data_IF_454988506527
#
_entry.id   IF_454988506527
#
_cell.length_a   1.000
_cell.length_b   1.000
_cell.length_c   1.000
_cell.angle_alpha   90.00
_cell.angle_beta   90.00
_cell.angle_gamma   90.00
#
_symmetry.space_group_name_H-M   'P 1'
#
loop_
_entity.id
_entity.type
_entity.pdbx_description
1 polymer ?
#
# COMPACT_ATOMS: atom_id res chain seq x y z
N UNK A 1 11.09 -2.67 -16.92
CA UNK A 1 10.96 -3.93 -16.34
C UNK A 1 9.64 -3.56 -15.48
N UNK A 2 8.81 -4.81 -15.79
CA UNK A 2 7.60 -4.92 -15.03
C UNK A 2 8.11 -5.57 -13.82
N UNK A 3 7.13 -4.71 -12.50
CA UNK A 3 6.79 -5.08 -11.27
C UNK A 3 5.58 -6.24 -10.79
N UNK A 4 5.96 -7.00 -10.14
CA UNK A 4 5.16 -7.98 -9.75
C UNK A 4 3.68 -7.48 -9.14
N UNK A 5 2.62 -7.96 -9.95
CA UNK A 5 1.34 -7.68 -8.82
C UNK A 5 1.00 -8.32 -8.54
N UNK A 6 -0.06 -7.74 -7.27
CA UNK A 6 -1.24 -8.73 -7.26
C UNK A 6 -2.32 -8.12 -6.19
N UNK A 7 -3.39 -8.94 -6.84
CA UNK A 7 -4.89 -8.53 -6.92
C UNK A 7 -5.46 -8.23 -5.58
N UNK A 8 -6.25 -7.56 -4.92
CA UNK A 8 -6.63 -7.18 -3.63
C UNK A 8 -7.33 -8.75 -2.91
N UNK A 9 -7.86 -9.36 -4.23
CA UNK A 9 -8.63 -10.71 -3.91
C UNK A 9 -7.74 -11.86 -3.44
N UNK A 10 -6.28 -11.74 -3.86
CA UNK A 10 -5.32 -12.62 -3.39
C UNK A 10 -4.63 -12.17 -2.09
N UNK A 11 -4.87 -11.18 -1.28
CA UNK A 11 -4.41 -10.59 0.27
C UNK A 11 -5.55 -11.00 1.32
N UNK A 12 -5.47 -11.27 2.18
CA UNK A 12 -5.85 -11.62 3.15
C UNK A 12 -6.77 -10.22 4.06
N UNK A 13 -7.89 -9.96 4.56
CA UNK A 13 -8.14 -8.66 4.76
C UNK A 13 -7.22 -8.18 5.66
N UNK A 14 -6.64 -8.71 6.96
CA UNK A 14 -5.57 -8.61 7.94
C UNK A 14 -4.35 -8.36 7.34
N UNK A 15 -4.16 -8.48 5.86
CA UNK A 15 -2.64 -8.39 5.27
C UNK A 15 -1.94 -6.64 5.93
N UNK A 16 -0.76 -6.96 5.89
CA UNK A 16 0.15 -5.76 6.25
C UNK A 16 0.58 -5.17 5.05
N UNK A 17 0.08 -3.88 4.48
CA UNK A 17 0.36 -3.26 3.67
C UNK A 17 1.05 -2.09 3.65
N UNK A 18 1.57 -1.50 2.53
CA UNK A 18 2.82 -0.25 2.61
C UNK A 18 2.10 0.69 2.23
N UNK A 19 1.10 2.09 2.82
CA UNK A 19 0.56 2.87 2.09
C UNK A 19 1.14 3.85 1.57
N UNK A 20 1.82 4.54 0.34
CA UNK A 20 2.73 5.35 0.04
C UNK A 20 1.91 6.62 -0.48
N UNK A 21 0.89 6.80 0.21
CA UNK A 21 -0.36 7.71 -0.57
C UNK A 21 0.24 8.76 0.28
N UNK A 22 -0.49 10.11 0.17
CA UNK A 22 -0.27 11.60 0.70
C UNK A 22 -1.29 11.46 1.76
N UNK A 23 -0.68 12.43 2.93
CA UNK A 23 -1.13 12.47 4.85
C UNK A 23 -2.88 12.42 4.59
N UNK A 24 -3.33 13.50 3.77
CA UNK A 24 -4.85 13.61 3.65
C UNK A 24 -5.33 12.56 2.84
N UNK A 25 -4.70 11.54 2.09
CA UNK A 25 -5.58 10.37 1.26
C UNK A 25 -5.72 9.12 2.87
N UNK A 26 -4.29 9.11 2.94
CA UNK A 26 -4.61 8.35 4.60
C UNK A 26 -5.49 8.69 5.37
N UNK A 27 -5.46 10.11 5.74
CA UNK A 27 -6.33 9.95 6.87
C UNK A 27 -7.76 9.30 6.45
N UNK A 28 -8.61 9.79 5.61
CA UNK A 28 -9.60 9.95 4.81
C UNK A 28 -9.88 8.48 4.45
N UNK A 29 -9.12 7.49 4.46
CA UNK A 29 -9.38 6.37 4.67
C UNK A 29 -8.20 5.18 4.27
N UNK A 30 -8.38 3.75 4.53
CA UNK A 30 -7.11 3.09 4.38
C UNK A 30 -7.68 1.50 4.45
N UNK A 31 -6.63 0.38 4.13
CA UNK A 31 -6.55 -0.79 4.52
C UNK A 31 -6.26 -0.48 6.06
N UNK A 32 -7.14 -1.72 7.18
CA UNK A 32 -7.58 -1.78 8.34
C UNK A 32 -5.63 -1.96 8.71
N UNK A 33 -5.08 -2.76 7.99
CA UNK A 33 -3.79 -2.75 8.61
C UNK A 33 -2.48 -2.38 7.98
N UNK A 34 -3.04 -1.53 7.62
CA UNK A 34 -1.90 -0.29 6.47
C UNK A 34 -0.52 0.46 7.37
N UNK A 35 0.35 0.40 6.88
CA UNK A 35 1.60 1.34 7.71
C UNK A 35 1.52 2.17 6.76
N UNK A 36 1.90 3.49 7.47
CA UNK A 36 1.76 4.70 6.04
C UNK A 36 3.53 4.96 6.20
N UNK A 37 3.91 5.15 4.95
CA UNK A 37 5.13 5.76 4.51
C UNK A 37 4.77 6.59 3.34
N UNK A 38 4.60 7.98 3.53
CA UNK A 38 4.33 8.29 2.25
C UNK A 38 5.64 8.52 1.27
N UNK A 39 5.04 8.25 -0.03
CA UNK A 39 6.30 8.12 -1.11
C UNK A 39 7.61 9.16 -0.92
N UNK A 40 7.33 10.61 -0.73
CA UNK A 40 8.08 11.72 -0.91
C UNK A 40 9.30 11.27 0.43
N UNK A 41 8.84 10.58 1.17
CA UNK A 41 9.91 9.93 2.70
C UNK A 41 10.60 8.48 2.03
N UNK A 42 10.48 8.41 1.22
CA UNK A 42 10.36 6.46 1.57
C UNK A 42 12.67 6.88 0.87
N UNK A 43 13.17 7.23 0.46
CA UNK A 43 14.82 7.44 0.61
C UNK A 43 15.40 6.94 1.78
N UNK A 44 14.58 8.17 2.87
CA UNK A 44 15.23 7.98 3.83
C UNK A 44 14.46 7.32 5.34
N UNK A 45 13.52 6.34 4.78
CA UNK A 45 12.83 5.43 5.51
C UNK A 45 13.11 3.76 5.54
N UNK A 46 13.93 3.59 4.72
CA UNK A 46 13.98 2.40 4.14
C UNK A 46 13.96 1.45 6.04
N UNK A 47 14.40 1.62 6.64
CA UNK A 47 14.65 1.39 8.01
C UNK A 47 13.47 1.19 8.67
N UNK A 48 12.58 1.38 8.22
CA UNK A 48 11.00 1.77 9.19
C UNK A 48 10.06 0.40 8.60
N UNK A 49 10.21 0.15 7.37
CA UNK A 49 9.19 -0.79 6.46
C UNK A 49 9.19 -1.59 7.49
N UNK A 50 7.81 -2.45 7.21
CA UNK A 50 7.29 -3.17 8.01
C UNK A 50 7.66 -5.01 7.10
N UNK A 51 8.05 -5.38 8.22
CA UNK A 51 8.87 -7.12 7.72
C UNK A 51 7.64 -8.05 7.55
N UNK A 52 7.29 -8.44 6.59
CA UNK A 52 6.37 -9.62 5.79
C UNK A 52 6.98 -11.09 5.43
N UNK A 53 5.75 -11.85 5.92
CA UNK A 53 6.39 -13.34 5.54
C UNK A 53 7.07 -13.46 3.83
N UNK A 54 6.50 -12.90 3.39
CA UNK A 54 6.59 -12.67 1.75
C UNK A 54 6.77 -11.55 1.34
N UNK A 55 6.68 -11.47 0.10
CA UNK A 55 6.58 -9.84 -0.70
C UNK A 55 5.68 -8.72 0.05
N UNK A 56 6.36 -7.28 0.10
CA UNK A 56 5.88 -6.43 0.72
C UNK A 56 4.55 -5.72 -0.14
N UNK A 57 3.46 -5.81 0.07
CA UNK A 57 2.79 -5.43 -1.21
C UNK A 57 2.90 -4.08 -0.48
N UNK A 58 2.77 -2.89 -1.94
CA UNK A 58 2.72 -1.55 -1.61
C UNK A 58 1.34 -1.20 -2.22
N UNK A 59 0.91 -0.21 -1.62
CA UNK A 59 -0.65 -0.18 -1.79
C UNK A 59 -0.28 1.29 -2.15
N UNK A 60 -1.18 2.59 -3.13
CA UNK A 60 -1.48 3.28 -3.33
C UNK A 60 -2.96 3.83 -3.63
N UNK A 61 -3.59 4.75 -4.36
CA UNK A 61 -4.53 5.42 -4.54
C UNK A 61 -5.62 4.34 -5.65
N UNK A 62 -4.63 3.66 -7.02
CA UNK A 62 -4.93 2.88 -7.86
C UNK A 62 -3.84 2.66 -8.63
N UNK A 63 -2.61 2.32 -7.89
CA UNK A 63 -1.55 1.50 -8.38
C UNK A 63 -0.67 2.22 -8.63
N UNK A 64 -0.68 3.27 -9.56
CA UNK A 64 0.69 3.76 -10.38
C UNK A 64 1.90 4.35 -9.49
N UNK A 65 1.40 4.99 -8.28
CA UNK A 65 2.61 5.41 -7.44
C UNK A 65 3.19 4.15 -6.63
N UNK A 66 2.48 3.37 -6.62
CA UNK A 66 2.75 2.49 -5.39
C UNK A 66 3.86 1.10 -6.48
N UNK A 67 3.42 1.07 -8.06
CA UNK A 67 4.50 0.64 -8.99
C UNK A 67 5.87 1.42 -8.96
N UNK A 68 5.96 2.56 -8.80
CA UNK A 68 7.11 2.80 -8.92
C UNK A 68 8.03 2.50 -7.13
N UNK A 69 6.93 2.65 -6.14
CA UNK A 69 7.66 2.53 -4.97
C UNK A 69 7.83 0.97 -5.03
N UNK A 70 7.49 -0.34 -5.34
CA UNK A 70 7.75 -1.41 -5.49
C UNK A 70 8.74 -1.56 -6.32
N UNK A 71 9.12 -0.95 -7.27
CA UNK A 71 10.26 -0.77 -8.58
C UNK A 71 11.64 -0.43 -7.68
N UNK A 72 11.74 0.64 -6.67
CA UNK A 72 12.75 1.70 -6.18
C UNK A 72 12.94 0.46 -4.99
N UNK A 73 11.70 -0.24 -4.41
CA UNK A 73 12.04 -1.01 -3.21
C UNK A 73 13.01 -2.56 -4.05
N UNK A 74 12.49 -3.07 -4.69
CA UNK A 74 13.10 -4.32 -5.21
C UNK A 74 14.87 -3.83 -5.56
N UNK A 75 14.70 -2.76 -6.38
CA UNK A 75 16.55 -2.39 -6.78
C UNK A 75 17.50 -1.99 -5.55
N UNK A 76 16.46 -1.74 -4.32
CA UNK A 76 17.22 -1.73 -3.07
C UNK A 76 17.44 -3.12 -2.42
N UNK A 77 17.24 -4.01 -3.06
CA UNK A 77 17.16 -5.63 -2.70
C UNK A 77 16.05 -5.60 -1.61
N UNK A 78 14.54 -5.00 -1.67
CA UNK A 78 13.57 -5.05 -0.89
C UNK A 78 12.24 -6.13 -1.32
N UNK A 79 12.01 -7.32 -0.96
CA UNK A 79 10.73 -7.84 -1.80
C UNK A 79 9.78 -7.05 -1.71
N UNK A 80 9.30 -6.92 -3.04
CA UNK A 80 8.20 -5.77 -2.92
C UNK A 80 7.02 -6.34 -4.42
N UNK A 81 5.62 -6.01 -3.82
CA UNK A 81 5.10 -6.81 -4.82
C UNK A 81 3.71 -5.21 -5.12
N UNK A 82 3.43 -4.79 -6.35
CA UNK A 82 2.42 -3.67 -6.15
C UNK A 82 1.20 -4.40 -6.10
N UNK A 83 -0.08 -3.64 -5.45
CA UNK A 83 -1.47 -3.88 -5.53
C UNK A 83 -2.28 -3.93 -6.71
N UNK A 84 -2.51 -4.22 -7.34
CA UNK A 84 -2.98 -4.10 -8.23
C UNK A 84 -4.25 -3.26 -8.43
N UNK A 85 -4.61 -1.95 -8.54
CA UNK A 85 -5.68 -1.32 -8.60
C UNK A 85 -5.96 -0.26 -6.91
N UNK A 86 -4.55 -0.95 -6.20
CA UNK A 86 -5.25 0.09 -4.91
C UNK A 86 -5.92 0.01 -4.19
N UNK A 87 -6.21 1.22 -3.61
CA UNK A 87 -6.95 1.54 -2.32
C UNK A 87 -8.63 1.15 -2.87
N UNK A 88 -8.56 1.51 -4.22
CA UNK A 88 -9.94 1.93 -4.87
C UNK A 88 -10.30 0.75 -4.58
N UNK A 89 -9.26 -0.72 -5.85
CA UNK A 89 -9.63 -1.97 -5.71
C UNK A 89 -9.91 -2.23 -3.94
N UNK A 90 -9.61 -2.06 -3.26
CA UNK A 90 -9.62 -2.86 -1.92
C UNK A 90 -11.03 -2.26 -1.53
N UNK A 91 -10.86 -1.13 -1.56
CA UNK A 91 -12.54 -0.67 -1.11
C UNK A 91 -13.68 -0.92 -2.01
N UNK A 92 -13.42 -1.50 -3.50
CA UNK A 92 -14.81 -2.12 -4.10
C UNK A 92 -15.19 -3.22 -3.75
N UNK A 93 -13.98 -3.98 -3.47
CA UNK A 93 -13.99 -5.35 -2.54
C UNK A 93 -14.79 -5.40 -1.84
N UNK A 94 -14.91 -4.40 -0.82
CA UNK A 94 -15.43 -4.45 0.50
C UNK A 94 -14.46 -5.08 1.77
N UNK A 95 -13.34 -4.40 1.80
CA UNK A 95 -12.31 -5.34 2.16
C UNK A 95 -12.84 -4.10 3.58
N UNK A 96 -11.90 -4.52 4.59
CA UNK A 96 -11.73 -3.75 6.00
C UNK A 96 -10.59 -2.37 5.67
N UNK A 97 -11.65 -1.27 5.87
CA UNK A 97 -10.72 -0.10 6.12
C UNK A 97 -10.90 0.50 7.40
N UNK A 98 -10.06 1.57 7.67
CA UNK A 98 -10.20 2.24 8.61
C UNK A 98 -10.01 3.69 8.15
N UNK A 99 -10.85 5.23 9.42
CA UNK A 99 -10.22 6.11 8.66
C UNK A 99 -10.09 7.39 10.34
N UNK A 100 -9.30 8.27 10.13
CA UNK A 100 -9.41 8.71 11.60
C UNK A 100 -10.92 9.37 11.95
N UNK A 101 -11.82 9.71 11.00
CA UNK A 101 -12.72 10.18 11.17
C UNK A 101 -13.89 10.12 11.07
N UNK A 102 -14.73 9.56 11.26
CA UNK A 102 -16.39 8.76 10.33
C UNK A 102 -16.02 7.93 9.58
N UNK A 103 -16.59 7.27 8.15
CA UNK A 103 -16.55 6.68 7.53
C UNK A 103 -15.43 6.76 7.04
N UNK A 104 -14.54 5.58 6.46
CA UNK A 104 -13.51 5.62 5.35
C UNK A 104 -13.92 5.69 4.00
N UNK A 105 -13.28 6.72 3.41
CA UNK A 105 -13.61 6.94 1.89
C UNK A 105 -12.26 6.76 1.61
N UNK A 106 -12.12 6.65 0.04
CA UNK A 106 -10.94 6.55 -0.93
C UNK A 106 -10.91 8.04 -1.23
N UNK A 107 -9.86 9.12 -0.71
CA UNK A 107 -9.99 10.62 -1.64
C UNK A 107 -9.00 10.72 -2.54
#
# INVERSE_FOLDING_TARGET
MSVPEIGVSELPDDAVVLDVREAFEWTAGRAANAVHVPMGRLPGSLGQLPSTAGPLPVICRSGARSAQVAAFLIAHGIDAVNVAGGTQAWAAAGKPMTADFGNPVVA
#
